data_IF_523313613986
#
_entry.id   IF_523313613986
#
_cell.length_a   1.000
_cell.length_b   1.000
_cell.length_c   1.000
_cell.angle_alpha   90.00
_cell.angle_beta   90.00
_cell.angle_gamma   90.00
#
_symmetry.space_group_name_H-M   'P 1'
#
loop_
_entity.id
_entity.type
_entity.pdbx_description
1 polymer ?
#
# COMPACT_ATOMS: atom_id res chain seq x y z
N UNK A 1 10.53 -9.91 16.17
CA UNK A 1 10.05 -8.30 14.74
C UNK A 1 10.64 -8.31 13.80
N UNK A 2 12.13 -8.47 13.49
CA UNK A 2 12.85 -8.34 12.58
C UNK A 2 12.73 -9.70 11.44
N UNK A 3 11.86 -10.93 11.93
CA UNK A 3 11.55 -11.90 11.16
C UNK A 3 10.12 -11.81 10.10
N UNK A 4 9.55 -10.78 11.07
CA UNK A 4 8.43 -10.48 10.53
C UNK A 4 8.63 -9.47 9.37
N UNK A 5 9.58 -8.50 10.14
CA UNK A 5 9.66 -7.27 8.34
C UNK A 5 10.40 -8.24 7.04
N UNK A 6 11.23 -9.43 7.34
CA UNK A 6 12.12 -9.83 6.25
C UNK A 6 10.48 -10.45 5.07
N UNK A 7 9.96 -11.50 6.50
CA UNK A 7 8.59 -12.19 5.87
C UNK A 7 7.79 -11.02 4.94
N UNK A 8 7.76 -10.17 5.28
CA UNK A 8 7.06 -8.58 4.51
C UNK A 8 7.74 -8.52 3.00
N UNK A 9 8.98 -8.65 3.50
CA UNK A 9 9.87 -8.40 2.18
C UNK A 9 9.55 -9.23 1.06
N UNK A 10 9.61 -10.57 1.60
CA UNK A 10 9.44 -11.88 0.76
C UNK A 10 7.97 -11.94 0.28
N UNK A 11 7.09 -11.56 1.08
CA UNK A 11 5.52 -11.75 0.73
C UNK A 11 5.53 -11.12 -0.97
N UNK A 12 4.93 -11.56 -1.86
CA UNK A 12 4.11 -10.92 -2.57
C UNK A 12 2.82 -11.46 -3.03
N UNK A 13 1.86 -10.22 -3.35
CA UNK A 13 0.39 -10.01 -3.53
C UNK A 13 0.40 -11.08 -4.91
N UNK A 14 -0.76 -11.51 -4.94
CA UNK A 14 -0.88 -12.58 -6.35
C UNK A 14 -1.97 -11.78 -7.17
N UNK A 15 -1.68 -11.89 -8.39
CA UNK A 15 -2.23 -10.91 -9.46
C UNK A 15 -3.89 -11.01 -9.25
N UNK A 16 -4.04 -12.03 -8.88
CA UNK A 16 -6.29 -12.05 -8.47
C UNK A 16 -6.34 -11.06 -7.16
N UNK A 17 -5.52 -10.55 -6.38
CA UNK A 17 -5.85 -10.24 -5.00
C UNK A 17 -5.54 -8.50 -5.82
N UNK A 18 -4.24 -8.42 -6.67
CA UNK A 18 -3.67 -7.13 -7.13
C UNK A 18 -5.33 -6.09 -8.21
N UNK A 19 -5.65 -7.12 -8.59
CA UNK A 19 -6.94 -7.09 -9.68
C UNK A 19 -7.82 -6.52 -8.93
N UNK A 20 -8.26 -7.47 -8.14
CA UNK A 20 -9.01 -6.91 -7.14
C UNK A 20 -9.72 -5.87 -6.53
N UNK A 21 -8.43 -5.45 -5.69
CA UNK A 21 -8.14 -4.32 -4.73
C UNK A 21 -7.84 -3.32 -5.66
N UNK A 22 -7.24 -3.80 -6.77
CA UNK A 22 -7.10 -2.07 -7.97
C UNK A 22 -8.43 -1.74 -8.44
N UNK A 23 -9.50 -3.27 -8.51
CA UNK A 23 -11.00 -2.32 -9.21
C UNK A 23 -11.71 -1.83 -8.31
N UNK A 24 -11.19 -2.29 -7.00
CA UNK A 24 -12.50 -1.91 -5.58
C UNK A 24 -12.13 -0.15 -5.97
N UNK A 25 -10.71 0.09 -5.64
CA UNK A 25 -10.30 1.48 -5.72
C UNK A 25 -10.61 2.38 -6.36
N UNK A 26 -10.72 1.78 -7.94
CA UNK A 26 -10.88 2.31 -9.16
C UNK A 26 -12.37 2.79 -9.02
N UNK A 27 -12.71 1.65 -8.66
CA UNK A 27 -14.57 2.01 -8.46
C UNK A 27 -14.48 3.31 -7.60
N UNK A 28 -14.18 3.47 -6.20
CA UNK A 28 -14.37 4.13 -5.39
C UNK A 28 -13.95 5.55 -5.62
N UNK A 29 -12.99 5.26 -6.76
CA UNK A 29 -12.26 6.66 -6.85
C UNK A 29 -13.23 7.44 -8.09
N UNK A 30 -13.70 6.65 -8.86
CA UNK A 30 -14.98 7.46 -9.85
C UNK A 30 -16.04 7.33 -9.26
N UNK A 31 -16.83 6.67 -7.91
CA UNK A 31 -17.78 7.11 -7.34
C UNK A 31 -17.75 8.16 -6.51
N UNK A 32 -16.84 8.88 -6.29
CA UNK A 32 -16.15 9.90 -4.88
C UNK A 32 -16.23 9.54 -3.97
N UNK A 33 -16.04 7.95 -3.67
CA UNK A 33 -16.19 7.80 -2.03
C UNK A 33 -14.75 6.68 -1.81
N UNK A 34 -13.85 7.11 -1.74
CA UNK A 34 -12.78 6.45 -1.96
C UNK A 34 -12.34 7.01 -0.40
N UNK A 35 -12.71 6.00 0.52
CA UNK A 35 -12.24 6.28 2.24
C UNK A 35 -10.86 6.08 2.56
N UNK A 36 -10.40 6.35 3.53
CA UNK A 36 -9.01 6.02 4.34
C UNK A 36 -8.73 4.36 3.54
N UNK A 37 -9.76 3.52 4.58
CA UNK A 37 -9.37 2.15 4.32
C UNK A 37 -9.13 1.32 3.20
N UNK A 38 -10.49 1.96 2.00
CA UNK A 38 -10.01 1.44 0.55
C UNK A 38 -8.56 2.00 0.06
N UNK A 39 -7.86 3.11 0.33
CA UNK A 39 -6.79 3.72 0.28
C UNK A 39 -5.85 2.98 0.50
N UNK A 40 -6.08 2.81 2.03
CA UNK A 40 -4.51 1.91 2.40
C UNK A 40 -4.51 0.87 2.42
N UNK A 41 -5.20 -0.16 2.05
CA UNK A 41 -5.88 -1.58 1.15
C UNK A 41 -5.01 -1.47 0.44
N UNK A 42 -5.32 -0.44 -0.58
CA UNK A 42 -4.88 -0.43 -1.92
C UNK A 42 -3.51 -0.26 -2.19
N UNK A 43 -2.91 0.50 -1.09
CA UNK A 43 -1.52 1.13 -1.42
C UNK A 43 -0.52 -0.14 -0.46
N UNK A 44 -1.22 -0.64 0.72
CA UNK A 44 -0.76 -1.76 0.91
C UNK A 44 -0.69 -3.35 -0.08
N UNK A 45 -1.23 -3.47 -0.69
CA UNK A 45 -1.90 -4.02 -1.82
C UNK A 45 -0.76 -3.86 -2.82
N UNK A 46 -0.29 -2.77 -3.04
CA UNK A 46 0.47 -2.28 -4.18
C UNK A 46 1.85 -2.57 -3.54
N UNK A 47 2.12 -2.16 -2.37
CA UNK A 47 3.51 -2.38 -1.86
C UNK A 47 4.31 -3.76 -2.35
N UNK A 48 3.14 -4.70 -2.02
CA UNK A 48 3.65 -6.31 -2.49
C UNK A 48 3.64 -6.47 -3.70
N UNK A 49 3.61 -5.62 -4.39
CA UNK A 49 3.57 -5.67 -5.98
C UNK A 49 4.85 -6.08 -6.62
N UNK A 50 5.20 -6.90 -7.69
CA UNK A 50 6.89 -7.09 -8.04
C UNK A 50 7.56 -6.43 -8.94
N UNK A 51 6.14 -5.05 -9.23
CA UNK A 51 6.50 -3.93 -10.04
C UNK A 51 6.89 -2.33 -9.54
N UNK A 52 7.93 -1.92 -10.04
CA UNK A 52 8.36 -0.92 -9.40
C UNK A 52 7.50 0.25 -9.79
N UNK A 53 6.70 0.34 -10.59
CA UNK A 53 5.74 1.41 -10.52
C UNK A 53 4.79 1.43 -9.64
N UNK A 54 4.63 0.14 -9.33
CA UNK A 54 3.38 -0.23 -8.05
C UNK A 54 4.16 0.33 -6.59
N UNK A 55 5.36 0.44 -7.11
CA UNK A 55 5.60 0.60 -5.29
C UNK A 55 5.99 1.85 -5.46
N UNK A 56 6.42 2.77 -6.26
CA UNK A 56 5.91 4.20 -6.15
C UNK A 56 4.96 4.78 -6.57
N UNK A 57 3.90 4.22 -6.87
CA UNK A 57 2.22 4.89 -6.70
C UNK A 57 1.75 4.31 -5.21
N UNK A 58 1.88 3.07 -4.63
CA UNK A 58 2.04 2.70 -3.21
C UNK A 58 2.98 3.97 -1.90
N UNK A 59 3.98 4.29 -2.56
CA UNK A 59 4.93 5.41 -1.64
C UNK A 59 3.94 6.91 -1.94
N UNK A 60 3.51 7.47 -2.79
CA UNK A 60 2.73 8.60 -3.41
C UNK A 60 1.41 8.34 -2.46
N UNK A 61 0.44 7.13 -2.05
CA UNK A 61 -0.85 6.85 -1.44
C UNK A 61 -0.32 6.80 0.14
N UNK A 62 1.00 6.32 0.33
CA UNK A 62 1.01 6.37 1.83
C UNK A 62 1.50 7.54 2.42
N UNK A 63 2.21 8.34 1.68
CA UNK A 63 2.64 9.74 1.80
C UNK A 63 1.17 10.42 2.16
N UNK A 64 0.44 10.38 1.18
CA UNK A 64 -0.75 11.17 1.78
C UNK A 64 -1.88 10.91 2.66
N UNK A 65 -1.66 9.65 3.17
CA UNK A 65 -2.22 8.85 4.22
C UNK A 65 -1.45 9.36 5.36
N UNK A 66 -0.26 9.46 5.34
CA UNK A 66 0.49 10.51 6.61
C UNK A 66 -0.01 11.64 6.96
N UNK A 67 -0.12 12.23 5.91
CA UNK A 67 -0.67 13.72 5.90
C UNK A 67 -2.19 13.84 6.53
N UNK A 68 -3.17 13.13 5.23
CA UNK A 68 -4.59 13.55 5.84
C UNK A 68 -5.37 12.48 6.41
N UNK A 69 -4.75 11.14 6.31
CA UNK A 69 -5.39 10.17 6.92
C UNK A 69 -5.64 9.92 8.29
N UNK A 70 -6.05 8.86 8.67
CA UNK A 70 -6.13 8.85 10.33
C UNK A 70 -5.45 8.39 11.44
N UNK A 71 -5.28 9.66 12.31
CA UNK A 71 -3.99 9.73 12.72
C UNK A 71 -3.90 8.52 14.07
N UNK A 72 -4.86 7.75 14.13
CA UNK A 72 -4.37 6.74 15.00
C UNK A 72 -3.77 5.58 14.21
N UNK A 73 -4.10 5.08 12.66
CA UNK A 73 -3.38 4.27 11.64
C UNK A 73 -1.98 4.78 11.26
N UNK A 74 -1.56 6.06 11.80
CA UNK A 74 -0.60 6.62 11.34
C UNK A 74 0.60 5.84 10.85
N UNK A 75 1.10 4.96 12.34
CA UNK A 75 2.16 4.25 12.44
C UNK A 75 2.00 3.09 11.53
N UNK A 76 1.05 2.97 10.99
CA UNK A 76 0.71 1.55 9.69
C UNK A 76 1.11 1.98 8.22
N UNK A 77 0.84 3.43 8.47
CA UNK A 77 1.12 4.33 7.01
C UNK A 77 2.84 4.33 7.26
N UNK A 78 3.73 4.64 7.97
CA UNK A 78 4.70 5.17 8.39
C UNK A 78 5.60 3.52 8.22
N UNK A 79 4.78 2.22 8.69
CA UNK A 79 5.45 1.18 8.92
C UNK A 79 5.47 0.68 6.93
N UNK A 80 4.52 0.74 6.55
CA UNK A 80 4.37 0.90 4.90
C UNK A 80 5.27 1.19 4.24
N UNK A 81 5.54 2.38 4.49
CA UNK A 81 6.25 3.57 3.79
C UNK A 81 7.75 3.01 3.91
N UNK A 82 8.03 2.51 4.83
CA UNK A 82 9.69 1.96 4.84
C UNK A 82 9.61 0.59 4.55
N UNK A 83 8.55 -0.11 4.70
CA UNK A 83 8.76 -1.64 4.05
C UNK A 83 8.79 -1.11 2.09
N UNK A 84 7.97 -0.46 1.69
CA UNK A 84 8.16 -0.29 0.15
C UNK A 84 9.39 0.60 -0.38
N UNK A 85 9.71 1.49 0.28
CA UNK A 85 11.06 2.03 0.17
C UNK A 85 12.49 0.98 0.33
N UNK A 86 12.53 0.08 1.27
CA UNK A 86 13.33 -0.62 1.56
C UNK A 86 13.90 -1.62 -0.19
N UNK A 87 12.04 -1.91 -0.48
CA UNK A 87 11.87 -2.86 -1.46
C UNK A 87 12.07 -2.24 -2.96
N UNK A 88 12.05 -0.97 -3.04
CA UNK A 88 12.53 -0.31 -4.34
C UNK A 88 14.06 -0.21 -4.07
N UNK A 89 14.89 -0.05 -3.11
CA UNK A 89 16.41 0.15 -3.22
C UNK A 89 16.65 -1.25 -3.21
N UNK A 90 16.56 -2.50 -2.96
CA UNK A 90 16.81 -3.76 -2.71
C UNK A 90 16.53 -4.50 -4.10
#
# INVERSE_FOLDING_TARGET
MEERVEAMLDSNVTNSELKLHTEKFNQAMRDGKCDVDTKFQYAVTLSRSRISADHHRSITLLEDLCVSGDPEAFRDYLFYLIIVNIKLHV
#
